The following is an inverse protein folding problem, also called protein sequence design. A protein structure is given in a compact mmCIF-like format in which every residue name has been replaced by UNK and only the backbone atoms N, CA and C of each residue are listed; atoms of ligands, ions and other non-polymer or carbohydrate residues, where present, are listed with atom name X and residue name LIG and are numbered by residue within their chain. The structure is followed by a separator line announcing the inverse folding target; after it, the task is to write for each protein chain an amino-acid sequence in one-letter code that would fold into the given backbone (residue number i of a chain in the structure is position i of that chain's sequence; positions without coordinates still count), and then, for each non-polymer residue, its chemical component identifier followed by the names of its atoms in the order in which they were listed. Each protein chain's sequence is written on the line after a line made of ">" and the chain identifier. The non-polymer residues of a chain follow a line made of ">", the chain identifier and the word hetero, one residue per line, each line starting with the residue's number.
data_IF_722534831737
#
_entry.id   IF_722534831737
#
_cell.length_a   1.000
_cell.length_b   1.000
_cell.length_c   1.000
_cell.angle_alpha   90.00
_cell.angle_beta   90.00
_cell.angle_gamma   90.00
#
_symmetry.space_group_name_H-M   'P 1'
#
loop_
_entity.id
_entity.type
_entity.pdbx_description
1 polymer ?
#
# COMPACT_ATOMS: atom_id res chain seq x y z
N UNK A 1 12.71 3.55 32.74
CA UNK A 1 11.83 3.92 31.66
C UNK A 1 10.29 4.33 31.87
N UNK A 2 10.00 5.09 32.07
CA UNK A 2 8.59 5.56 32.25
C UNK A 2 7.56 5.02 31.56
N UNK A 3 6.67 3.94 32.37
CA UNK A 3 5.54 3.34 31.68
C UNK A 3 4.60 4.16 31.37
N UNK A 4 4.18 5.01 30.42
CA UNK A 4 3.47 5.63 29.49
C UNK A 4 1.63 5.45 29.80
N UNK A 5 1.03 6.17 30.78
CA UNK A 5 -0.29 6.31 31.29
C UNK A 5 -1.30 5.38 30.66
N UNK A 6 -1.89 4.64 31.33
CA UNK A 6 -2.84 3.39 30.39
C UNK A 6 -3.76 4.06 29.43
N UNK A 7 -4.20 5.20 29.90
CA UNK A 7 -5.45 5.69 29.04
C UNK A 7 -4.94 6.33 27.67
N UNK A 8 -3.68 6.54 27.69
CA UNK A 8 -2.94 6.93 26.50
C UNK A 8 -2.82 6.37 25.62
N UNK A 9 -2.34 4.41 25.88
CA UNK A 9 -2.43 3.13 24.93
C UNK A 9 -3.93 3.10 24.22
N UNK A 10 -5.15 3.42 24.91
CA UNK A 10 -6.28 3.05 24.59
C UNK A 10 -6.79 4.06 23.71
N UNK A 11 -6.80 5.31 23.63
CA UNK A 11 -6.74 6.26 22.92
C UNK A 11 -5.66 5.93 21.39
N UNK A 12 -4.67 5.89 21.63
CA UNK A 12 -3.68 5.24 20.48
C UNK A 12 -3.92 4.19 19.39
N UNK A 13 -4.37 3.23 20.35
CA UNK A 13 -5.23 1.69 20.04
C UNK A 13 -5.94 2.30 19.08
N UNK A 14 -7.38 2.93 19.56
CA UNK A 14 -8.62 3.51 18.36
C UNK A 14 -7.98 3.95 17.28
N UNK A 15 -7.50 5.57 17.53
CA UNK A 15 -6.65 5.84 16.32
C UNK A 15 -6.13 5.17 15.03
N UNK A 16 -5.49 4.32 16.04
CA UNK A 16 -4.19 3.58 15.06
C UNK A 16 -4.82 2.52 14.04
N UNK A 17 -5.93 2.21 15.04
CA UNK A 17 -7.14 1.08 14.01
C UNK A 17 -7.68 1.54 12.83
N UNK A 18 -8.38 2.79 13.14
CA UNK A 18 -9.01 3.67 11.92
C UNK A 18 -8.10 3.92 11.16
N UNK A 19 -6.74 4.17 11.08
CA UNK A 19 -6.04 4.51 9.64
C UNK A 19 -5.61 3.64 9.04
N UNK A 20 -5.68 2.06 10.00
CA UNK A 20 -5.12 0.77 9.01
C UNK A 20 -6.88 0.14 8.39
N UNK A 21 -7.65 0.36 9.20
CA UNK A 21 -9.08 0.32 8.48
C UNK A 21 -9.40 1.49 7.07
N UNK A 22 -8.95 2.82 7.09
CA UNK A 22 -8.90 3.27 6.26
C UNK A 22 -7.87 3.12 4.86
N UNK A 23 -6.99 2.65 5.33
CA UNK A 23 -5.32 2.66 4.47
C UNK A 23 -6.25 1.05 4.12
N UNK A 24 -6.26 -0.08 4.44
CA UNK A 24 -7.50 -1.51 4.16
C UNK A 24 -7.93 -1.20 3.11
N UNK A 25 -9.33 -0.09 3.43
CA UNK A 25 -10.58 -0.15 2.62
C UNK A 25 -9.89 0.47 1.12
N UNK A 26 -8.80 1.52 1.37
CA UNK A 26 -8.21 2.10 -0.34
C UNK A 26 -7.41 1.12 -0.41
N UNK A 27 -6.78 0.22 -0.29
CA UNK A 27 -6.19 -1.33 -0.87
C UNK A 27 -7.20 -1.61 -1.45
N UNK A 28 -8.19 -2.37 -0.56
CA UNK A 28 -9.34 -2.80 -1.73
C UNK A 28 -10.24 -2.56 -2.57
N UNK A 29 -10.17 -0.71 -2.83
CA UNK A 29 -10.61 -0.58 -3.92
C UNK A 29 -9.78 -0.04 -5.13
N UNK A 30 -8.68 -0.38 -4.82
CA UNK A 30 -8.14 -0.47 -6.16
C UNK A 30 -7.17 -1.71 -6.78
N UNK A 31 -7.59 -2.60 -5.83
CA UNK A 31 -6.94 -4.16 -5.87
C UNK A 31 -5.66 -4.79 -6.73
N UNK A 32 -5.55 -5.51 -7.10
CA UNK A 32 -3.98 -5.85 -8.24
C UNK A 32 -4.23 -5.41 -9.66
N UNK A 33 -3.77 -4.84 -9.75
CA UNK A 33 -3.68 -4.32 -11.36
C UNK A 33 -3.55 -5.13 -12.62
N UNK A 34 -3.06 -6.50 -11.92
CA UNK A 34 -2.86 -7.75 -13.01
C UNK A 34 -3.88 -8.74 -12.66
N UNK A 35 -4.40 -8.81 -11.39
CA UNK A 35 -5.18 -10.60 -10.83
C UNK A 35 -6.64 -10.06 -10.27
N UNK A 36 -6.29 -8.69 -10.73
CA UNK A 36 -8.01 -8.07 -9.50
C UNK A 36 -8.09 -8.43 -8.06
N UNK A 37 -7.04 -9.23 -7.00
CA UNK A 37 -6.56 -9.52 -5.75
C UNK A 37 -7.07 -8.23 -5.22
N UNK A 38 -8.46 -8.44 -4.35
CA UNK A 38 -8.63 -7.12 -3.76
C UNK A 38 -8.36 -7.73 -1.79
N UNK A 39 -7.74 -8.46 -1.15
CA UNK A 39 -7.46 -8.83 -0.21
C UNK A 39 -6.18 -7.46 0.50
N UNK A 40 -6.34 -6.61 1.51
CA UNK A 40 -5.43 -5.53 1.59
C UNK A 40 -4.09 -6.03 2.15
N UNK A 41 -4.15 -7.26 2.88
CA UNK A 41 -2.92 -8.05 3.84
C UNK A 41 -1.87 -8.35 2.25
N UNK A 42 -2.65 -8.77 1.24
CA UNK A 42 -1.86 -9.19 0.16
C UNK A 42 -1.55 -8.22 -0.64
N UNK A 43 -2.02 -6.95 -0.81
CA UNK A 43 -1.53 -6.10 -1.68
C UNK A 43 -0.52 -5.15 -1.46
N UNK A 44 0.47 -4.85 -1.95
CA UNK A 44 1.84 -4.12 -2.27
C UNK A 44 1.65 -2.71 -2.79
N UNK A 45 2.60 -1.81 -2.69
CA UNK A 45 2.68 -0.19 -3.67
C UNK A 45 4.37 -1.03 -4.52
N UNK A 46 4.04 -1.22 -5.84
CA UNK A 46 5.27 -1.41 -6.31
C UNK A 46 5.15 -0.22 -7.07
N UNK A 47 6.96 0.56 -6.62
CA UNK A 47 7.00 1.85 -7.36
C UNK A 47 7.91 1.12 -8.97
N UNK A 48 7.14 2.38 -9.65
CA UNK A 48 6.82 2.28 -11.50
C UNK A 48 8.59 2.24 -11.35
N UNK A 49 9.35 3.84 -11.01
CA UNK A 49 10.44 3.99 -10.55
C UNK A 49 11.31 3.66 -9.19
N UNK A 50 11.99 2.58 -9.50
CA UNK A 50 12.64 2.36 -8.04
C UNK A 50 13.57 3.24 -7.57
N UNK A 51 14.00 4.89 -8.50
CA UNK A 51 15.08 5.50 -8.33
C UNK A 51 14.00 6.95 -7.69
N UNK A 52 12.91 6.93 -7.54
CA UNK A 52 12.20 7.69 -7.20
C UNK A 52 11.75 7.40 -5.81
N UNK A 53 12.17 6.18 -5.65
CA UNK A 53 11.79 5.57 -3.87
C UNK A 53 12.59 6.52 -2.78
N UNK A 54 11.42 7.50 -2.41
CA UNK A 54 12.16 8.84 -1.30
C UNK A 54 12.08 8.47 0.20
N UNK A 55 11.43 6.91 0.45
CA UNK A 55 11.03 6.92 1.67
C UNK A 55 11.22 5.23 1.91
N UNK A 56 11.76 4.98 3.05
CA UNK A 56 11.72 4.21 4.13
C UNK A 56 10.76 3.31 4.38
N UNK A 57 10.33 2.13 4.59
CA UNK A 57 8.54 1.24 4.38
C UNK A 57 8.69 1.72 6.26
N UNK A 58 9.82 1.91 7.20
CA UNK A 58 9.60 2.05 8.57
C UNK A 58 9.44 3.42 8.55
N UNK A 59 9.22 4.75 7.60
CA UNK A 59 8.17 5.66 8.31
C UNK A 59 6.88 6.11 7.99
N UNK A 60 6.22 4.79 7.29
CA UNK A 60 4.68 4.60 6.90
C UNK A 60 4.36 4.84 7.90
N UNK A 61 4.34 4.41 8.91
CA UNK A 61 3.65 4.57 10.15
C UNK A 61 3.31 6.18 10.93
N UNK A 62 4.22 7.05 10.40
CA UNK A 62 4.30 7.81 10.51
C UNK A 62 3.90 9.09 9.54
N UNK A 63 3.64 8.85 8.71
CA UNK A 63 3.14 9.64 7.44
C UNK A 63 1.46 9.99 7.16
N UNK A 64 1.78 11.18 7.40
CA UNK A 64 0.17 11.65 7.37
C UNK A 64 -0.79 11.18 5.58
N UNK A 65 -2.04 11.05 5.76
CA UNK A 65 -2.93 10.34 5.05
C UNK A 65 -2.50 11.07 3.53
N UNK A 66 -1.88 12.25 3.30
CA UNK A 66 -1.82 13.36 2.13
C UNK A 66 -0.65 12.26 1.38
N UNK A 67 0.43 12.23 2.17
CA UNK A 67 1.79 11.59 1.71
C UNK A 67 1.53 9.99 1.25
N UNK A 68 1.10 9.49 2.14
CA UNK A 68 0.61 8.48 1.33
C UNK A 68 -0.17 7.98 0.09
N UNK A 69 -0.96 9.16 -0.24
CA UNK A 69 -1.76 9.39 -1.87
C UNK A 69 -1.10 9.98 -2.60
N UNK A 70 0.02 10.97 -2.44
CA UNK A 70 1.08 11.26 -3.06
C UNK A 70 1.87 10.47 -3.66
N UNK A 71 2.46 9.46 -2.79
CA UNK A 71 3.73 8.42 -2.90
C UNK A 71 2.94 7.12 -4.08
N UNK A 72 1.22 7.29 -3.62
CA UNK A 72 0.55 6.27 -4.73
C UNK A 72 0.41 6.54 -5.93
N UNK A 73 0.80 7.89 -6.65
CA UNK A 73 0.45 8.28 -7.83
C UNK A 73 1.54 7.60 -8.52
N UNK A 74 2.65 7.32 -7.73
CA UNK A 74 4.14 6.82 -8.39
C UNK A 74 3.76 5.40 -8.29
N UNK A 75 3.14 4.73 -7.67
CA UNK A 75 3.24 3.31 -7.83
C UNK A 75 2.11 2.86 -8.30
N UNK A 76 1.51 1.36 -8.72
CA UNK A 76 0.74 0.55 -8.89
C UNK A 76 0.69 -0.13 -7.54
N UNK A 77 -1.02 -0.88 -7.68
CA UNK A 77 -1.23 -1.79 -6.81
C UNK A 77 -1.05 -3.29 -7.35
N UNK A 78 -0.18 -4.08 -6.42
CA UNK A 78 -0.07 -5.13 -6.89
C UNK A 78 -0.38 -6.35 -5.70
N UNK A 79 -0.45 -7.64 -6.12
CA UNK A 79 -0.24 -8.31 -4.92
C UNK A 79 1.05 -8.91 -4.64
N UNK A 80 0.96 -9.65 -3.66
CA UNK A 80 2.77 -10.21 -3.37
C UNK A 80 3.83 -11.08 -4.65
N UNK A 81 2.30 -11.94 -5.29
CA UNK A 81 3.28 -12.65 -6.09
C UNK A 81 3.53 -11.81 -7.02
N UNK A 82 2.85 -10.79 -7.72
CA UNK A 82 3.04 -9.77 -8.69
C UNK A 82 4.41 -9.20 -8.42
N UNK A 83 4.09 -8.62 -7.34
CA UNK A 83 5.22 -7.93 -7.09
C UNK A 83 6.71 -8.19 -7.07
N UNK A 84 6.07 -9.61 -6.37
CA UNK A 84 7.75 -10.71 -6.89
C UNK A 84 8.05 -10.88 -8.00
N UNK A 85 6.92 -11.41 -9.30
CA UNK A 85 7.38 -11.36 -10.14
C UNK A 85 8.13 -10.06 -11.01
N UNK A 86 7.66 -8.82 -11.11
CA UNK A 86 8.06 -7.70 -11.43
C UNK A 86 9.59 -7.47 -10.70
N UNK A 87 10.07 -8.00 -9.69
CA UNK A 87 11.65 -7.64 -9.21
C UNK A 87 12.05 -8.92 -9.52
N UNK A 88 11.58 -10.08 -9.89
CA UNK A 88 12.57 -11.26 -10.85
C UNK A 88 12.35 -10.46 -12.04
N UNK A 89 12.12 -9.83 -12.75
CA UNK A 89 11.95 -9.53 -14.17
C UNK A 89 10.82 -10.31 -14.93
N UNK A 90 10.54 -11.28 -14.55
CA UNK A 90 9.37 -11.85 -15.29
C UNK A 90 8.58 -11.14 -16.08
N UNK A 91 7.94 -10.00 -15.47
CA UNK A 91 6.97 -9.10 -15.71
C UNK A 91 7.67 -7.46 -15.78
N UNK A 92 6.74 -7.13 -16.66
CA UNK A 92 7.44 -5.23 -16.85
C UNK A 92 6.03 -4.62 -16.42
N UNK A 93 5.83 -3.94 -15.66
CA UNK A 93 5.15 -2.91 -15.07
C UNK A 93 4.60 -1.98 -16.30
N UNK A 94 4.86 -2.49 -17.89
CA UNK A 94 4.37 -1.69 -18.61
C UNK A 94 3.37 -2.41 -18.93
N UNK A 95 3.44 -3.76 -18.71
CA UNK A 95 2.62 -5.45 -19.60
C UNK A 95 1.39 -4.81 -18.64
N UNK A 96 1.32 -3.96 -18.01
CA UNK A 96 -0.38 -4.04 -17.22
C UNK A 96 -1.09 -4.48 -18.79
N UNK A 97 -2.13 -5.59 -18.46
CA UNK A 97 -3.56 -6.12 -18.85
C UNK A 97 -3.86 -4.46 -19.04
N UNK A 98 -4.46 -3.70 -20.31
CA UNK A 98 -5.74 -2.84 -20.82
C UNK A 98 -6.72 -3.70 -19.66
N UNK A 99 -6.73 -3.64 -19.12
CA UNK A 99 -8.26 -3.83 -18.76
C UNK A 99 -9.69 -3.11 -19.06
N UNK A 100 -9.64 -3.54 -20.12
CA UNK A 100 -11.04 -3.31 -21.05
C UNK A 100 -11.91 -3.31 -19.72
N UNK A 101 -12.84 -2.80 -18.64
CA UNK A 101 -13.99 -3.23 -18.52
C UNK A 101 -15.10 -3.24 -19.01
N UNK A 102 -15.38 -4.24 -20.11
CA UNK A 102 -16.14 -4.53 -20.93
C UNK A 102 -17.74 -4.47 -19.66
N UNK A 103 -18.01 -3.45 -20.39
CA UNK A 103 -19.43 -2.53 -19.89
C UNK A 103 -20.24 -3.67 -20.26
#
# INVERSE_FOLDING_TARGET
>A
MAKKPEKYSNIRKRVGKQLIDRYHNWKRSLGCCFCGENEPICLELHHKDPSTKDIQPNKLRTLSWERIQKESVKCIMVCSNYHKKIHAGLLDDSDKPLITFSS
#
